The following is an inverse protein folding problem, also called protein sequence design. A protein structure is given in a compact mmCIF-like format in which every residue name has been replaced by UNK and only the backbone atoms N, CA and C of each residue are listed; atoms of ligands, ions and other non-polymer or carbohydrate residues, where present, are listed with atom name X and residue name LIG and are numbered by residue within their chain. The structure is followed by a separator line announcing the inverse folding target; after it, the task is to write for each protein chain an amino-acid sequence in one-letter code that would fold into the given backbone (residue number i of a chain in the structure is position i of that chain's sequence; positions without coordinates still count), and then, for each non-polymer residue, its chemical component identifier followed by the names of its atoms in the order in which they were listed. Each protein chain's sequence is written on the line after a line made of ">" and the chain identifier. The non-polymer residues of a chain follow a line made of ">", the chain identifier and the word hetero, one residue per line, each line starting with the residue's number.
data_IF_458542105546
#
_entry.id   IF_458542105546
#
_cell.length_a   1.000
_cell.length_b   1.000
_cell.length_c   1.000
_cell.angle_alpha   90.00
_cell.angle_beta   90.00
_cell.angle_gamma   90.00
#
_symmetry.space_group_name_H-M   'P 1'
#
loop_
_entity.id
_entity.type
_entity.pdbx_description
1 polymer ?
#
# COMPACT_ATOMS: atom_id res chain seq x y z
N UNK A 1 -0.07 19.09 4.19
CA UNK A 1 0.38 18.50 2.92
C UNK A 1 -1.11 17.67 2.14
N UNK A 2 -2.23 19.49 2.37
CA UNK A 2 -3.30 18.92 1.93
C UNK A 2 -3.70 18.93 0.47
N UNK A 3 -4.26 17.68 -0.17
CA UNK A 3 -4.57 17.64 -1.49
C UNK A 3 -3.97 17.36 -2.52
N UNK A 4 -2.29 17.27 -2.47
CA UNK A 4 -1.49 16.60 -3.29
C UNK A 4 -1.68 15.09 -2.86
N UNK A 5 -2.10 14.45 -4.40
CA UNK A 5 -1.86 12.96 -4.43
C UNK A 5 -0.68 12.66 -5.47
N UNK A 6 -0.15 11.57 -5.78
CA UNK A 6 0.65 11.23 -6.23
C UNK A 6 0.56 11.14 -7.79
N UNK A 7 1.08 11.29 -8.53
CA UNK A 7 1.32 11.47 -10.12
C UNK A 7 2.76 10.93 -10.68
N UNK A 8 2.70 9.94 -11.62
CA UNK A 8 3.38 9.57 -12.91
C UNK A 8 3.50 10.26 -13.84
N UNK A 9 4.46 10.66 -14.56
CA UNK A 9 4.52 11.17 -15.93
C UNK A 9 5.54 10.06 -16.54
N UNK A 10 4.80 9.41 -18.11
CA UNK A 10 5.07 8.91 -18.56
C UNK A 10 6.81 9.42 -19.54
N UNK A 11 7.60 10.11 -18.63
CA UNK A 11 8.95 10.79 -19.07
C UNK A 11 9.81 9.87 -19.85
N UNK A 12 10.60 10.01 -20.87
CA UNK A 12 11.64 9.32 -21.31
C UNK A 12 12.94 9.96 -20.46
N UNK A 13 13.78 8.55 -19.27
CA UNK A 13 14.51 9.10 -18.77
C UNK A 13 14.54 8.89 -17.14
N UNK A 14 12.78 9.57 -16.63
CA UNK A 14 12.51 8.90 -15.28
C UNK A 14 12.48 7.71 -14.92
N UNK A 15 13.03 7.22 -14.26
CA UNK A 15 13.17 5.97 -13.26
C UNK A 15 11.61 5.43 -13.69
N UNK A 16 10.81 4.14 -13.86
CA UNK A 16 9.45 3.56 -14.14
C UNK A 16 8.82 4.06 -12.79
N UNK A 17 10.16 3.84 -11.48
CA UNK A 17 9.39 3.72 -10.21
C UNK A 17 9.24 5.17 -9.78
N UNK A 18 9.62 6.54 -10.27
CA UNK A 18 9.02 7.43 -9.60
C UNK A 18 7.61 8.02 -9.55
N UNK A 19 7.63 8.88 -8.54
CA UNK A 19 5.95 9.73 -8.82
C UNK A 19 6.27 10.89 -8.03
N UNK A 20 5.58 12.33 -8.40
CA UNK A 20 5.25 13.05 -8.06
C UNK A 20 3.93 13.18 -6.97
N UNK A 21 3.90 14.61 -6.15
CA UNK A 21 2.46 14.97 -5.22
C UNK A 21 2.43 15.89 -6.17
N UNK A 22 1.16 16.06 -6.51
CA UNK A 22 0.54 16.68 -6.90
C UNK A 22 -0.78 17.93 -6.84
N UNK A 23 -1.33 18.40 -6.70
CA UNK A 23 -3.16 18.77 -6.66
C UNK A 23 -3.51 18.37 -8.14
N UNK A 24 -5.15 18.34 -7.82
CA UNK A 24 -5.85 18.43 -9.02
C UNK A 24 -5.47 19.16 -10.21
N UNK A 25 -5.92 20.45 -10.11
CA UNK A 25 -5.06 21.53 -10.94
C UNK A 25 -3.72 21.49 -11.72
N UNK A 26 -2.96 20.99 -10.90
CA UNK A 26 -1.32 20.55 -11.43
C UNK A 26 -1.45 19.50 -12.22
N UNK A 27 -2.39 18.64 -11.84
CA UNK A 27 -2.20 17.50 -12.99
C UNK A 27 -2.96 17.80 -14.40
N UNK A 28 -3.89 18.42 -13.92
CA UNK A 28 -4.40 18.74 -15.27
C UNK A 28 -3.95 19.81 -16.28
N UNK A 29 -3.27 20.19 -15.72
CA UNK A 29 -1.81 21.17 -16.46
C UNK A 29 -0.80 20.26 -17.02
N UNK A 30 -0.24 19.63 -16.06
CA UNK A 30 0.76 18.31 -16.33
C UNK A 30 -0.34 17.90 -18.28
N UNK A 31 -1.11 17.30 -17.89
CA UNK A 31 -1.37 16.18 -19.03
C UNK A 31 -2.02 17.08 -19.64
N UNK A 32 -2.27 18.43 -19.83
CA UNK A 32 -2.48 19.04 -20.86
C UNK A 32 -1.23 19.84 -22.04
N UNK A 33 0.00 19.89 -20.88
CA UNK A 33 1.55 20.22 -21.67
C UNK A 33 1.93 19.15 -22.23
N UNK A 34 1.45 17.93 -21.75
CA UNK A 34 1.80 16.52 -22.24
C UNK A 34 0.97 16.31 -23.79
N UNK A 35 0.08 16.61 -23.37
CA UNK A 35 -0.75 16.53 -24.64
C UNK A 35 -0.29 17.24 -26.41
N UNK A 36 0.13 18.37 -26.09
CA UNK A 36 0.58 19.43 -26.38
C UNK A 36 1.80 19.23 -26.89
N UNK A 37 2.81 18.52 -26.00
CA UNK A 37 4.03 18.30 -26.42
C UNK A 37 4.24 17.06 -27.43
N UNK A 38 3.41 16.37 -27.13
CA UNK A 38 3.59 15.38 -27.89
C UNK A 38 2.96 15.33 -29.17
N UNK A 39 2.08 16.36 -29.57
CA UNK A 39 1.44 16.77 -31.29
C UNK A 39 2.39 17.60 -31.50
N UNK A 40 3.29 18.38 -30.78
CA UNK A 40 4.39 19.49 -31.89
C UNK A 40 5.63 18.41 -31.01
N UNK A 41 6.07 17.25 -31.33
CA UNK A 41 7.17 16.48 -31.28
C UNK A 41 8.05 16.92 -30.34
N UNK A 42 7.77 18.10 -29.39
CA UNK A 42 8.67 17.81 -28.49
C UNK A 42 8.98 17.24 -27.30
N UNK A 43 9.92 17.70 -26.74
CA UNK A 43 10.99 16.92 -25.23
C UNK A 43 9.87 16.83 -24.19
N UNK A 44 9.33 15.83 -23.72
CA UNK A 44 8.01 16.16 -22.85
C UNK A 44 8.56 16.71 -21.42
N UNK A 45 9.95 16.57 -20.96
CA UNK A 45 10.47 16.86 -19.74
C UNK A 45 10.23 18.27 -19.81
N UNK A 46 10.81 18.68 -20.45
CA UNK A 46 10.75 20.58 -20.68
C UNK A 46 9.96 21.13 -20.41
N UNK A 47 8.32 20.51 -21.01
CA UNK A 47 7.33 21.17 -21.08
C UNK A 47 6.52 21.02 -19.92
N UNK A 48 7.10 20.33 -18.64
CA UNK A 48 6.38 19.87 -17.43
C UNK A 48 7.24 20.53 -16.22
N UNK A 49 8.19 20.79 -16.28
CA UNK A 49 9.32 20.96 -15.53
C UNK A 49 8.87 21.71 -14.40
N UNK A 50 8.17 22.84 -14.96
CA UNK A 50 7.59 23.91 -14.07
C UNK A 50 6.63 22.94 -12.95
N UNK A 51 5.76 22.44 -13.45
CA UNK A 51 4.85 21.49 -12.94
C UNK A 51 5.35 21.11 -11.86
N UNK A 52 6.49 20.28 -12.05
CA UNK A 52 7.12 19.31 -11.20
C UNK A 52 8.03 20.08 -10.32
N UNK A 53 8.64 21.21 -10.60
CA UNK A 53 9.64 21.98 -9.81
C UNK A 53 8.97 21.95 -8.41
N UNK A 54 7.67 22.49 -7.81
CA UNK A 54 7.52 22.11 -6.44
C UNK A 54 6.79 20.67 -5.88
N UNK A 55 6.87 20.18 -6.76
CA UNK A 55 6.37 18.54 -5.74
C UNK A 55 7.21 17.95 -5.63
N UNK A 56 6.94 16.78 -4.61
CA UNK A 56 7.66 15.99 -4.19
C UNK A 56 8.19 14.49 -4.74
N UNK A 57 8.89 14.38 -5.44
CA UNK A 57 8.99 13.32 -5.75
C UNK A 57 9.27 11.94 -4.81
N UNK A 58 8.75 10.50 -5.11
CA UNK A 58 8.73 9.58 -4.43
C UNK A 58 8.94 8.31 -5.55
N UNK A 59 9.84 7.39 -4.93
CA UNK A 59 9.93 6.16 -5.84
C UNK A 59 9.20 4.77 -5.18
N UNK A 60 9.08 3.66 -5.53
CA UNK A 60 8.82 2.58 -5.31
C UNK A 60 9.18 2.60 -3.71
N UNK A 61 10.82 2.11 -3.90
CA UNK A 61 11.54 2.32 -2.98
C UNK A 61 10.85 3.33 -1.35
N UNK A 62 10.95 4.33 -1.90
CA UNK A 62 10.38 5.27 -1.16
C UNK A 62 9.26 5.03 -0.43
N UNK A 63 8.02 4.64 -1.69
CA UNK A 63 6.62 4.55 -1.25
C UNK A 63 6.34 3.27 -0.06
N UNK A 64 7.18 1.76 -0.41
CA UNK A 64 7.77 0.76 0.81
C UNK A 64 8.58 1.74 1.83
N UNK A 65 8.98 2.58 1.81
CA UNK A 65 9.27 3.08 3.06
C UNK A 65 8.37 3.56 4.06
N UNK A 66 7.22 4.05 3.38
CA UNK A 66 6.75 4.87 4.07
C UNK A 66 5.66 4.24 5.19
N UNK A 67 4.97 2.81 4.80
CA UNK A 67 4.79 1.93 5.19
C UNK A 67 5.90 1.50 6.68
N UNK A 68 6.68 1.74 6.96
CA UNK A 68 7.63 1.68 8.32
C UNK A 68 7.01 2.68 9.10
N UNK A 69 6.21 3.62 8.58
CA UNK A 69 5.69 4.70 9.48
C UNK A 69 4.62 3.87 10.42
N UNK A 70 3.62 3.12 10.03
CA UNK A 70 2.47 2.19 9.94
C UNK A 70 2.41 0.90 10.94
N UNK A 71 3.83 0.15 10.70
CA UNK A 71 4.21 -1.17 10.81
C UNK A 71 3.79 -1.61 12.13
N UNK A 72 3.97 -0.83 13.26
CA UNK A 72 3.60 -1.09 14.55
C UNK A 72 2.61 -0.83 14.78
N UNK A 73 1.63 0.42 14.40
CA UNK A 73 0.55 0.53 14.41
C UNK A 73 -0.70 -0.54 14.37
N UNK A 74 -0.86 -0.94 15.36
CA UNK A 74 -1.39 -1.99 15.58
C UNK A 74 -2.38 -2.34 16.56
N UNK A 75 -3.23 -1.25 16.78
CA UNK A 75 -4.87 -0.74 17.28
C UNK A 75 -5.21 0.15 16.59
N UNK A 76 -6.36 0.20 16.46
CA UNK A 76 -7.64 1.11 16.08
C UNK A 76 -7.54 2.42 16.84
N UNK A 77 -6.97 3.25 16.04
CA UNK A 77 -6.46 4.74 16.79
C UNK A 77 -8.45 5.80 16.24
N UNK A 78 -8.45 5.60 14.96
CA UNK A 78 -9.87 6.12 14.75
C UNK A 78 -11.00 5.89 14.31
N UNK A 79 -11.79 7.09 14.88
CA UNK A 79 -13.64 6.68 15.30
C UNK A 79 -14.10 6.10 14.23
N UNK A 80 -15.29 5.22 14.13
CA UNK A 80 -15.82 4.39 13.29
C UNK A 80 -17.40 4.37 14.05
N UNK A 81 -18.23 3.85 12.81
CA UNK A 81 -19.19 3.41 13.06
C UNK A 81 -19.87 2.01 12.64
N UNK A 82 -20.61 1.32 13.55
CA UNK A 82 -20.78 -0.26 12.77
C UNK A 82 -21.11 -0.34 11.72
N UNK A 83 -21.83 0.21 10.96
CA UNK A 83 -22.53 0.27 9.16
C UNK A 83 -20.99 0.90 8.71
N UNK A 84 -19.77 1.13 8.90
CA UNK A 84 -18.39 1.16 7.70
C UNK A 84 -18.01 0.20 7.39
N UNK A 85 -17.82 0.21 6.28
CA UNK A 85 -16.85 -1.04 5.92
C UNK A 85 -15.78 -1.72 6.64
N UNK A 86 -14.58 -2.45 6.70
CA UNK A 86 -13.77 -2.69 7.18
C UNK A 86 -12.21 -2.20 6.29
N UNK A 87 -12.79 -2.13 5.18
CA UNK A 87 -12.05 -1.58 3.94
C UNK A 87 -11.75 0.02 4.61
N UNK A 88 -12.86 0.93 4.85
CA UNK A 88 -13.03 1.94 5.07
C UNK A 88 -12.18 2.17 6.29
N UNK A 89 -12.59 1.60 7.56
CA UNK A 89 -11.90 1.95 8.58
C UNK A 89 -10.34 1.52 8.65
N UNK A 90 -9.58 0.62 7.89
CA UNK A 90 -8.36 0.48 7.40
C UNK A 90 -7.93 1.49 6.42
N UNK A 91 -8.32 2.08 5.60
CA UNK A 91 -7.96 3.09 4.40
C UNK A 91 -8.17 4.49 5.76
N UNK A 92 -8.62 4.70 6.91
CA UNK A 92 -8.65 5.98 7.73
C UNK A 92 -7.14 5.86 8.54
N UNK A 93 -7.08 4.27 9.39
CA UNK A 93 -5.99 4.36 9.97
C UNK A 93 -4.41 4.51 9.38
N UNK A 94 -4.53 4.12 7.78
CA UNK A 94 -3.29 4.23 7.21
C UNK A 94 -3.41 5.91 6.87
N UNK A 95 -4.18 7.01 6.46
CA UNK A 95 -4.51 8.05 6.42
C UNK A 95 -4.10 8.58 7.95
N UNK A 96 -4.38 8.26 9.17
CA UNK A 96 -4.15 8.56 10.41
C UNK A 96 -2.80 8.37 10.84
N UNK A 97 -2.14 7.43 10.05
CA UNK A 97 -0.64 6.96 9.98
C UNK A 97 0.54 7.43 8.87
N UNK A 98 0.08 8.87 8.47
CA UNK A 98 0.60 9.30 7.44
C UNK A 98 0.88 8.70 5.96
N UNK A 99 0.25 7.57 5.93
CA UNK A 99 0.24 7.02 4.30
C UNK A 99 -0.07 7.64 3.83
N UNK A 100 0.37 8.40 2.41
CA UNK A 100 0.18 9.22 1.70
C UNK A 100 -0.22 8.14 0.40
N UNK A 101 -1.87 8.34 -0.39
CA UNK A 101 -2.53 7.64 -1.70
C UNK A 101 -1.57 7.87 -2.58
N UNK A 102 -1.36 6.62 -3.52
CA UNK A 102 -1.44 6.56 -4.67
C UNK A 102 -1.60 7.37 -5.42
N UNK A 103 -1.03 7.71 -6.93
CA UNK A 103 -1.38 8.26 -8.04
C UNK A 103 -2.58 7.79 -8.44
N UNK A 104 -3.04 6.60 -8.10
CA UNK A 104 -3.95 5.72 -9.30
C UNK A 104 -5.22 5.51 -8.36
N UNK A 105 -6.20 5.01 -8.78
CA UNK A 105 -7.48 4.27 -8.43
C UNK A 105 -6.84 3.00 -7.66
N UNK A 106 -7.29 3.13 -6.72
CA UNK A 106 -6.82 1.78 -5.39
C UNK A 106 -7.63 1.45 -4.08
N UNK A 107 -7.59 0.55 -3.82
CA UNK A 107 -8.39 -0.36 -2.91
C UNK A 107 -7.74 -0.29 -1.62
N UNK A 108 -8.21 0.11 -0.46
CA UNK A 108 -7.34 -0.34 1.05
C UNK A 108 -7.74 -2.12 0.84
N UNK A 109 -6.82 -3.00 1.12
CA UNK A 109 -5.98 -4.03 1.61
C UNK A 109 -5.81 -5.02 2.80
N UNK A 110 -6.80 -5.43 3.19
CA UNK A 110 -6.00 -6.60 4.20
C UNK A 110 -5.37 -7.48 3.78
N UNK A 111 -3.96 -7.30 4.37
CA UNK A 111 -2.87 -8.58 4.36
C UNK A 111 -3.48 -9.65 4.57
N UNK A 112 -4.37 -9.78 5.99
CA UNK A 112 -4.78 -10.87 6.73
C UNK A 112 -6.10 -10.46 6.58
N UNK A 113 -7.28 -11.05 5.98
CA UNK A 113 -8.19 -10.59 5.58
C UNK A 113 -9.32 -10.84 6.73
N UNK A 114 -10.48 -9.60 6.87
CA UNK A 114 -11.26 -9.34 8.16
C UNK A 114 -12.24 -10.52 7.91
N UNK A 115 -13.17 -10.63 6.70
CA UNK A 115 -14.29 -12.05 6.94
C UNK A 115 -13.44 -13.93 6.27
N UNK A 116 -12.85 -13.70 5.39
CA UNK A 116 -12.38 -14.75 5.13
C UNK A 116 -12.16 -16.28 5.80
N UNK A 117 -13.05 -17.34 5.67
CA UNK A 117 -12.60 -18.26 6.38
C UNK A 117 -11.72 -18.98 6.17
N UNK A 118 -10.44 -19.02 5.16
CA UNK A 118 -9.51 -19.09 5.02
C UNK A 118 -8.62 -18.50 5.36
N UNK A 119 -8.53 -17.00 6.71
CA UNK A 119 -7.81 -16.25 7.16
C UNK A 119 -7.91 -17.00 8.40
N UNK A 120 -9.25 -17.63 9.06
CA UNK A 120 -9.17 -17.52 10.35
C UNK A 120 -7.94 -17.80 11.47
N UNK A 121 -7.13 -18.71 10.87
CA UNK A 121 -5.74 -19.19 11.27
C UNK A 121 -5.11 -17.54 11.43
N UNK A 122 -4.80 -16.54 10.37
CA UNK A 122 -4.00 -16.11 10.29
C UNK A 122 -4.27 -14.76 11.48
N UNK A 123 -6.06 -14.79 11.32
CA UNK A 123 -6.54 -13.94 12.49
C UNK A 123 -6.73 -13.76 13.39
N UNK A 124 -6.61 -15.25 14.24
CA UNK A 124 -6.29 -16.17 15.38
C UNK A 124 -4.74 -15.53 15.71
N UNK A 125 -3.46 -15.87 15.18
CA UNK A 125 -2.68 -15.19 15.28
C UNK A 125 -2.19 -13.52 15.35
N UNK A 126 -3.59 -12.85 14.78
CA UNK A 126 -3.52 -11.27 14.83
C UNK A 126 -4.00 -10.86 16.42
N UNK A 127 -5.00 -11.90 17.06
CA UNK A 127 -5.54 -11.59 17.74
C UNK A 127 -4.55 -11.83 19.13
N UNK A 128 -3.95 -12.75 19.19
CA UNK A 128 -3.05 -13.87 20.03
C UNK A 128 -1.86 -12.48 20.19
N UNK A 129 -1.64 -11.41 19.49
CA UNK A 129 -0.42 -10.86 19.56
C UNK A 129 -1.24 -9.07 19.97
N UNK A 130 -2.48 -8.82 19.61
CA UNK A 130 -2.84 -7.72 20.00
C UNK A 130 -3.01 -7.20 18.82
N UNK A 131 -3.39 -7.60 17.69
CA UNK A 131 -3.35 -7.00 16.36
C UNK A 131 -4.21 -6.51 15.83
N UNK A 132 -5.26 -5.67 15.98
CA UNK A 132 -6.60 -5.45 15.47
C UNK A 132 -6.29 -5.02 13.77
N UNK A 133 -7.40 -6.20 13.31
CA UNK A 133 -7.36 -6.83 12.22
C UNK A 133 -7.52 -5.39 10.76
N UNK A 134 -7.93 -4.63 11.88
CA UNK A 134 -8.19 -3.13 10.74
C UNK A 134 -7.19 -2.09 11.01
N UNK A 135 -6.10 -2.56 12.07
CA UNK A 135 -5.16 -1.17 12.08
C UNK A 135 -4.23 -1.81 10.90
N UNK A 136 -3.59 -0.11 10.94
CA UNK A 136 -3.12 0.08 9.53
C UNK A 136 -1.42 -0.35 9.43
N UNK A 137 -0.66 -1.24 10.25
CA UNK A 137 0.14 -2.58 10.50
C UNK A 137 -0.59 -3.75 9.50
N UNK A 138 -2.07 -4.00 9.31
CA UNK A 138 -2.32 -4.99 8.42
C UNK A 138 -3.16 -4.47 7.02
N UNK A 139 -2.29 -2.82 6.83
CA UNK A 139 -3.37 -2.45 5.74
C UNK A 139 -2.07 -2.19 4.54
N UNK A 140 -2.58 -2.32 2.99
CA UNK A 140 -1.94 -1.76 1.79
C UNK A 140 -2.35 -1.01 1.10
N UNK A 141 -2.43 0.40 0.28
CA UNK A 141 -3.46 0.87 -0.75
C UNK A 141 -2.46 -0.23 -2.35
N UNK A 142 -3.73 -0.78 -2.51
CA UNK A 142 -3.37 -1.40 -3.95
C UNK A 142 -4.21 -0.76 -5.40
N UNK A 143 -3.66 -0.83 -6.96
CA UNK A 143 -4.19 -0.49 -7.66
C UNK A 143 -5.21 -1.58 -7.86
N UNK A 144 -6.63 -1.02 -7.98
CA UNK A 144 -7.93 -1.94 -8.44
C UNK A 144 -7.85 -2.18 -10.53
N UNK A 145 -7.22 -0.68 -10.85
CA UNK A 145 -7.01 -1.14 -12.25
C UNK A 145 -5.91 -0.69 -12.88
N UNK A 146 -5.54 -1.44 -14.39
CA UNK A 146 -3.70 -1.20 -14.61
C UNK A 146 -4.14 0.47 -15.59
N UNK A 147 -3.35 1.59 -15.34
CA UNK A 147 -2.24 2.26 -15.73
C UNK A 147 -0.86 2.56 -15.51
N UNK A 148 -0.61 4.03 -16.20
CA UNK A 148 0.56 4.24 -16.49
C UNK A 148 1.34 4.32 -15.24
N UNK A 149 1.05 4.62 -14.61
CA UNK A 149 1.05 5.04 -12.36
C UNK A 149 1.19 3.39 -12.05
N UNK A 150 0.54 2.33 -12.31
CA UNK A 150 0.83 1.22 -11.31
C UNK A 150 2.15 0.24 -12.44
N UNK A 151 3.44 0.20 -11.66
CA UNK A 151 4.57 -0.17 -12.24
C UNK A 151 4.71 -2.07 -11.86
N UNK A 152 4.84 -1.98 -10.59
CA UNK A 152 5.24 -3.63 -9.25
C UNK A 152 3.93 -3.74 -8.68
N UNK A 153 3.39 -3.04 -8.34
CA UNK A 153 2.34 -3.79 -7.59
C UNK A 153 1.01 -4.84 -7.76
N UNK A 154 0.63 -5.68 -6.70
CA UNK A 154 -0.22 -6.65 -6.75
C UNK A 154 -1.59 -5.95 -7.38
N UNK A 155 -2.32 -6.16 -8.11
CA UNK A 155 -3.54 -5.72 -8.36
C UNK A 155 -5.10 -6.32 -7.58
N UNK A 156 -5.53 -5.26 -7.05
CA UNK A 156 -6.85 -5.39 -6.36
C UNK A 156 -8.16 -5.80 -6.99
N UNK A 157 -8.41 -6.24 -8.07
CA UNK A 157 -9.74 -6.65 -8.92
C UNK A 157 -9.50 -8.03 -8.87
N UNK A 158 -10.54 -7.87 -7.84
CA UNK A 158 -11.01 -9.66 -7.46
C UNK A 158 -10.91 -10.04 -5.72
N UNK A 159 -11.30 -11.07 -5.84
CA UNK A 159 -11.30 -11.58 -4.33
C UNK A 159 -10.18 -12.60 -4.59
N UNK A 160 -9.47 -12.47 -2.96
CA UNK A 160 -8.16 -13.11 -2.41
C UNK A 160 -8.15 -14.99 -3.09
N UNK A 161 -6.80 -15.17 -3.63
CA UNK A 161 -6.91 -16.64 -4.28
C UNK A 161 -6.79 -17.37 -3.13
N UNK A 162 -6.58 -18.84 -3.19
CA UNK A 162 -6.67 -19.78 -2.57
C UNK A 162 -4.96 -19.64 -1.66
N UNK A 163 -4.19 -19.26 -2.98
CA UNK A 163 -2.71 -19.37 -3.10
C UNK A 163 -2.15 -18.32 -2.03
N UNK A 164 -2.81 -17.26 -2.13
CA UNK A 164 -2.55 -15.70 -1.36
C UNK A 164 -2.77 -16.00 -0.38
N UNK A 165 -4.18 -16.58 0.28
CA UNK A 165 -4.32 -16.59 1.83
C UNK A 165 -3.51 -17.65 2.33
N UNK A 166 -2.89 -19.19 1.68
CA UNK A 166 -2.06 -19.63 2.04
C UNK A 166 -0.49 -19.31 2.39
N UNK A 167 -0.35 -18.24 1.59
CA UNK A 167 0.96 -17.94 1.42
C UNK A 167 1.61 -17.01 2.83
N UNK A 168 0.15 -16.07 3.49
CA UNK A 168 0.05 -15.40 4.17
C UNK A 168 -0.24 -15.88 5.45
N UNK A 169 -0.70 -17.06 5.51
CA UNK A 169 -1.08 -18.40 6.50
C UNK A 169 0.07 -19.02 7.33
N UNK A 170 1.01 -19.11 5.93
CA UNK A 170 2.29 -19.71 5.96
C UNK A 170 3.63 -19.03 7.01
N UNK A 171 3.64 -17.73 6.45
CA UNK A 171 4.62 -16.43 7.24
C UNK A 171 4.18 -16.35 7.86
N UNK A 172 3.06 -16.24 8.67
CA UNK A 172 2.53 -15.85 9.86
C UNK A 172 2.68 -16.98 10.97
N UNK A 173 2.58 -17.95 10.30
CA UNK A 173 2.62 -19.24 11.24
C UNK A 173 3.79 -19.58 11.56
N UNK A 174 4.68 -19.42 10.92
CA UNK A 174 6.29 -19.73 10.62
C UNK A 174 6.57 -18.68 11.78
N UNK A 175 6.53 -17.46 11.86
CA UNK A 175 6.73 -16.56 12.70
C UNK A 175 6.14 -16.86 14.73
N UNK A 176 4.70 -17.18 14.63
CA UNK A 176 4.37 -17.68 15.24
C UNK A 176 4.72 -18.73 16.41
N UNK A 177 5.38 -19.79 15.74
CA UNK A 177 5.86 -21.22 15.75
C UNK A 177 7.25 -20.90 16.30
N UNK A 178 8.08 -19.80 15.79
CA UNK A 178 9.35 -19.49 16.20
C UNK A 178 9.68 -18.75 17.40
N UNK A 179 8.35 -17.89 17.88
CA UNK A 179 8.25 -17.31 18.65
C UNK A 179 7.82 -18.23 19.89
N UNK A 180 7.01 -19.12 20.03
CA UNK A 180 6.54 -20.51 21.13
C UNK A 180 8.27 -21.20 20.56
N UNK A 181 8.74 -21.45 20.40
CA UNK A 181 10.08 -22.56 19.89
C UNK A 181 11.15 -21.58 20.87
N UNK A 182 11.27 -20.31 21.19
CA UNK A 182 12.15 -19.73 21.80
C UNK A 182 11.94 -19.22 22.28
N UNK A 183 10.66 -19.59 23.30
CA UNK A 183 10.15 -18.67 24.47
C UNK A 183 10.21 -16.90 24.40
N UNK A 184 10.04 -16.46 23.26
CA UNK A 184 10.13 -14.95 22.55
C UNK A 184 9.08 -14.48 23.53
N UNK A 185 9.21 -13.39 24.38
CA UNK A 185 7.65 -12.66 24.52
C UNK A 185 6.64 -12.12 24.00
N UNK A 186 5.69 -12.12 24.50
CA UNK A 186 4.32 -11.66 23.34
C UNK A 186 4.75 -10.40 23.01
N UNK A 187 4.79 -9.28 23.51
CA UNK A 187 5.67 -8.15 23.13
C UNK A 187 6.33 -8.20 21.63
N UNK A 188 7.68 -9.03 22.22
CA UNK A 188 8.73 -9.15 21.39
C UNK A 188 8.01 -9.93 19.63
N UNK A 189 7.04 -10.77 20.43
CA UNK A 189 6.25 -11.83 19.11
C UNK A 189 5.17 -11.00 18.26
N UNK A 190 4.78 -10.00 19.24
CA UNK A 190 3.84 -8.88 17.94
C UNK A 190 4.98 -8.06 17.45
N UNK A 191 6.00 -7.75 17.78
CA UNK A 191 7.06 -7.33 16.74
C UNK A 191 7.29 -7.82 15.71
N UNK A 192 8.13 -8.84 15.90
CA UNK A 192 7.90 -9.56 14.57
C UNK A 192 6.97 -10.02 13.98
N UNK A 193 5.61 -10.47 14.03
CA UNK A 193 4.46 -10.87 13.60
C UNK A 193 4.13 -9.14 12.43
N UNK A 194 4.26 -8.16 13.37
CA UNK A 194 4.03 -6.76 12.93
C UNK A 194 5.25 -6.48 11.65
N UNK A 195 6.07 -7.15 11.60
CA UNK A 195 7.54 -6.91 11.04
C UNK A 195 7.21 -7.90 9.26
N UNK A 196 7.02 -9.13 9.88
CA UNK A 196 6.28 -10.23 8.77
C UNK A 196 5.16 -9.53 7.90
N UNK A 197 3.92 -9.04 8.55
CA UNK A 197 2.87 -8.13 8.08
C UNK A 197 3.46 -6.92 7.25
N UNK A 198 4.83 -6.56 6.95
CA UNK A 198 5.53 -4.89 6.48
C UNK A 198 6.36 -6.33 5.28
N UNK A 199 6.70 -7.22 5.55
CA UNK A 199 7.39 -8.01 4.50
C UNK A 199 6.25 -8.28 3.71
N UNK A 200 5.14 -8.81 3.75
CA UNK A 200 4.38 -9.42 3.10
C UNK A 200 4.03 -7.95 1.99
N UNK A 201 3.85 -7.17 2.90
CA UNK A 201 3.24 -5.50 2.18
C UNK A 201 4.33 -4.97 0.92
N UNK A 202 5.76 -5.48 1.20
CA UNK A 202 6.75 -4.95 0.32
C UNK A 202 6.62 -5.96 -0.99
N UNK A 203 6.04 -7.24 -0.87
CA UNK A 203 6.43 -8.29 -1.73
C UNK A 203 4.89 -8.30 -2.54
N UNK A 204 3.90 -7.73 -2.16
CA UNK A 204 2.58 -6.90 -2.50
C UNK A 204 2.87 -5.25 -3.45
N UNK A 205 3.70 -4.95 -2.93
CA UNK A 205 4.29 -3.49 -3.51
C UNK A 205 5.25 -3.79 -4.63
N UNK A 206 5.91 -4.75 -4.53
CA UNK A 206 6.73 -5.29 -6.17
C UNK A 206 6.22 -6.15 -6.76
N UNK A 207 4.78 -6.16 -6.75
CA UNK A 207 4.36 -8.02 -7.11
C UNK A 207 5.04 -8.99 -7.32
N UNK A 208 5.75 -9.43 -6.17
CA UNK A 208 6.13 -10.65 -5.70
C UNK A 208 5.11 -11.70 -5.73
N UNK A 209 4.47 -10.73 -4.54
CA UNK A 209 2.81 -11.96 -3.82
C UNK A 209 1.47 -11.28 -4.83
N UNK A 210 1.29 -11.99 -5.32
CA UNK A 210 -0.19 -11.91 -6.23
C UNK A 210 -1.40 -12.13 -5.29
N UNK A 211 -2.62 -11.23 -4.87
CA UNK A 211 -3.66 -11.28 -4.35
C UNK A 211 -4.32 -12.19 -5.50
N UNK A 212 -4.21 -13.20 -6.53
CA UNK A 212 -4.58 -13.72 -7.78
C UNK A 212 -3.82 -13.98 -8.63
N UNK A 213 -4.15 -15.30 -9.27
CA UNK A 213 -3.21 -15.42 -10.38
C UNK A 213 -3.24 -14.83 -11.63
#
# INVERSE_FOLDING_TARGET
>A
MGNRIAYKPALAGANDDMFYYLNKSEISDANKLRSTASEAGRYIDEACEDVYKGSRVISMAERIAEYEKVMNNTSLKVSHTASESHADILRKELYNGNITPPPYGNACHHIVAWDAEKASVSRGILSKYGIDVDSASNGVLLPYERNEYVTTEAMHNGGHSAEYYKAVENRITLIDDYVKAHGISATQGKMLVSEELQNIRKDLLNGILKIHN
#
